data_IF_216097977106
#
_entry.id   IF_216097977106
#
_cell.length_a   1.000
_cell.length_b   1.000
_cell.length_c   1.000
_cell.angle_alpha   90.00
_cell.angle_beta   90.00
_cell.angle_gamma   90.00
#
_symmetry.space_group_name_H-M   'P 1'
#
loop_
_entity.id
_entity.type
_entity.pdbx_description
1 polymer ?
#
# COMPACT_ATOMS: atom_id res chain seq x y z
N UNK A 1 0.59 -23.95 10.57
CA UNK A 1 1.04 -23.71 9.48
C UNK A 1 1.85 -23.13 9.31
N UNK A 2 2.97 -22.70 8.10
CA UNK A 2 4.28 -21.99 8.05
C UNK A 2 3.65 -20.23 8.53
N UNK A 3 4.37 -19.33 8.83
CA UNK A 3 4.27 -18.35 9.47
C UNK A 3 3.64 -17.74 8.47
N UNK A 4 4.30 -17.44 7.18
CA UNK A 4 3.68 -16.75 5.99
C UNK A 4 2.38 -16.95 5.80
N UNK A 5 2.09 -18.27 6.08
CA UNK A 5 0.82 -18.56 5.28
C UNK A 5 -0.32 -17.91 6.85
N UNK A 6 -0.33 -18.30 7.95
CA UNK A 6 -1.05 -17.73 9.08
C UNK A 6 -1.05 -15.91 8.57
N UNK A 7 0.10 -15.56 8.63
CA UNK A 7 -0.18 -13.98 8.16
C UNK A 7 -1.11 -13.31 7.27
N UNK A 8 -0.76 -14.33 6.27
CA UNK A 8 -1.76 -13.91 5.11
C UNK A 8 -2.84 -14.57 5.00
N UNK A 9 -3.08 -15.29 5.88
CA UNK A 9 -4.88 -15.67 5.86
C UNK A 9 -5.31 -14.93 7.84
N UNK A 10 -5.15 -14.59 8.38
CA UNK A 10 -4.95 -13.32 9.54
C UNK A 10 -5.47 -12.24 8.60
N UNK A 11 -4.68 -11.61 7.77
CA UNK A 11 -4.96 -10.37 6.91
C UNK A 11 -6.21 -10.15 6.31
N UNK A 12 -5.81 -11.52 4.99
CA UNK A 12 -7.08 -11.74 4.39
C UNK A 12 -8.09 -11.74 4.89
N UNK A 13 -8.60 -12.77 5.97
CA UNK A 13 -10.18 -12.72 7.04
C UNK A 13 -9.93 -12.06 7.15
N UNK A 14 -9.00 -10.42 7.96
CA UNK A 14 -9.28 -9.68 8.74
C UNK A 14 -10.52 -8.11 7.67
N UNK A 15 -10.34 -7.85 6.52
CA UNK A 15 -10.83 -7.78 5.33
C UNK A 15 -11.68 -8.33 4.74
N UNK A 16 -12.10 -9.62 4.80
CA UNK A 16 -12.90 -10.40 4.01
C UNK A 16 -12.69 -10.94 2.41
N UNK A 17 -11.62 -11.11 2.69
CA UNK A 17 -10.89 -11.70 1.32
C UNK A 17 -9.63 -13.11 1.20
N UNK A 18 -9.01 -13.29 0.56
CA UNK A 18 -8.79 -14.77 0.46
C UNK A 18 -6.73 -14.03 0.82
N UNK A 19 -6.26 -15.07 1.16
CA UNK A 19 -4.85 -15.01 1.54
C UNK A 19 -3.91 -14.53 0.92
N UNK A 20 -4.42 -14.93 -0.58
CA UNK A 20 -3.41 -14.48 -1.37
C UNK A 20 -3.70 -12.79 -1.86
N UNK A 21 -4.27 -11.83 -1.59
CA UNK A 21 -4.23 -10.63 -1.05
C UNK A 21 -3.18 -10.26 -0.24
N UNK A 22 -2.88 -11.17 0.71
CA UNK A 22 -1.73 -10.45 1.18
C UNK A 22 -0.35 -10.45 0.79
N UNK A 23 0.14 -11.26 -0.34
CA UNK A 23 1.37 -11.99 -0.69
C UNK A 23 2.73 -11.15 -0.42
N UNK A 24 2.37 -10.47 -1.21
CA UNK A 24 3.16 -9.27 -1.60
C UNK A 24 3.87 -8.38 -0.50
N UNK A 25 2.95 -8.16 0.13
CA UNK A 25 3.27 -7.17 1.58
C UNK A 25 3.59 -7.62 2.92
N UNK A 26 3.27 -9.00 2.59
CA UNK A 26 3.62 -10.20 3.63
C UNK A 26 4.98 -10.70 3.55
N UNK A 27 5.74 -10.82 1.86
CA UNK A 27 7.13 -10.95 1.45
C UNK A 27 7.61 -9.52 2.22
N UNK A 28 7.49 -8.63 1.92
CA UNK A 28 8.24 -7.80 2.07
C UNK A 28 8.26 -7.49 3.67
N UNK A 29 7.20 -7.87 4.40
CA UNK A 29 7.06 -7.31 5.74
C UNK A 29 8.67 -8.32 6.09
N UNK A 30 8.17 -9.55 5.76
CA UNK A 30 9.45 -10.47 6.74
C UNK A 30 10.95 -10.03 5.98
N UNK A 31 11.02 -9.31 4.78
CA UNK A 31 12.23 -9.49 4.33
C UNK A 31 13.02 -7.62 5.08
N UNK A 32 12.10 -7.06 5.48
CA UNK A 32 12.24 -5.75 6.36
C UNK A 32 12.71 -6.20 7.68
N UNK A 33 11.63 -6.79 8.02
CA UNK A 33 12.17 -7.62 9.33
C UNK A 33 13.57 -8.18 9.94
N UNK A 34 13.71 -9.13 8.25
CA UNK A 34 14.94 -9.60 9.33
C UNK A 34 16.24 -8.62 8.79
N UNK A 35 16.22 -7.93 7.64
CA UNK A 35 16.83 -6.78 7.46
C UNK A 35 17.29 -5.84 9.01
N UNK A 36 16.51 -5.40 9.66
CA UNK A 36 16.40 -4.93 10.95
C UNK A 36 16.34 -5.45 11.86
N UNK A 37 16.45 -7.10 12.06
CA UNK A 37 17.14 -7.97 12.95
C UNK A 37 18.52 -8.14 13.15
N UNK A 38 18.90 -7.81 11.76
CA UNK A 38 20.49 -7.65 11.77
C UNK A 38 20.86 -6.10 11.74
N UNK A 39 20.40 -5.26 12.55
CA UNK A 39 20.50 -4.09 13.61
C UNK A 39 20.62 -3.27 12.40
N UNK A 40 20.07 -2.81 11.29
CA UNK A 40 19.67 -2.11 10.71
C UNK A 40 18.42 -0.38 10.95
N UNK A 41 18.57 0.51 10.90
CA UNK A 41 17.75 1.26 11.27
C UNK A 41 16.81 1.97 9.72
N UNK A 42 17.87 1.50 8.89
CA UNK A 42 16.93 2.24 7.77
C UNK A 42 16.67 1.31 6.48
N UNK A 43 15.55 0.86 6.26
CA UNK A 43 15.17 -0.10 5.23
C UNK A 43 14.11 0.26 4.52
N UNK A 44 14.16 0.02 3.24
CA UNK A 44 12.64 0.16 2.52
C UNK A 44 12.54 -1.33 1.09
N UNK A 45 11.99 -2.08 1.21
CA UNK A 45 11.57 -2.94 0.71
C UNK A 45 10.44 -2.68 -0.01
N UNK A 46 10.17 -2.80 -1.81
CA UNK A 46 9.42 -2.88 -2.21
C UNK A 46 9.29 -3.82 -3.48
N UNK A 47 8.06 -4.37 -3.02
CA UNK A 47 7.60 -5.92 -3.67
C UNK A 47 6.42 -5.33 -5.02
N UNK A 48 6.30 -4.68 -5.57
CA UNK A 48 5.90 -4.08 -6.70
C UNK A 48 4.52 -3.61 -6.25
N UNK A 49 4.36 -2.38 -5.40
CA UNK A 49 3.82 -1.53 -5.10
C UNK A 49 3.28 -1.91 -3.41
N UNK A 50 3.73 -2.90 -2.91
CA UNK A 50 3.87 -3.08 -1.45
C UNK A 50 4.95 -2.61 -1.24
N UNK A 51 5.49 -2.04 -0.25
CA UNK A 51 6.43 -1.16 0.52
C UNK A 51 6.51 -1.43 1.78
N UNK A 52 6.99 -2.13 2.70
CA UNK A 52 7.55 -2.02 3.62
C UNK A 52 8.65 -1.34 4.23
N UNK A 53 8.54 -0.25 5.27
CA UNK A 53 10.06 0.19 5.65
C UNK A 53 9.96 0.44 7.34
N UNK A 54 11.66 0.95 7.42
CA UNK A 54 11.46 1.74 8.42
C UNK A 54 12.74 2.78 8.13
N UNK A 55 12.63 3.77 8.74
CA UNK A 55 13.87 4.96 8.39
C UNK A 55 14.31 5.91 9.42
N UNK A 56 15.42 6.14 9.52
CA UNK A 56 16.03 7.25 10.21
C UNK A 56 16.11 8.84 9.58
N UNK A 57 15.56 8.99 8.60
CA UNK A 57 15.55 10.67 7.58
C UNK A 57 14.39 10.14 6.98
N UNK A 58 13.48 11.37 6.32
CA UNK A 58 12.59 11.77 5.89
C UNK A 58 12.26 10.79 4.71
N UNK A 59 11.38 10.20 3.95
CA UNK A 59 10.88 9.35 3.22
C UNK A 59 9.90 9.75 2.09
N UNK A 60 9.64 9.88 0.67
CA UNK A 60 9.02 10.48 -0.08
C UNK A 60 8.55 8.98 -0.51
N UNK A 61 7.55 8.62 -0.38
CA UNK A 61 6.91 7.66 -1.42
C UNK A 61 6.11 7.82 -2.32
N UNK A 62 6.07 8.20 -3.68
CA UNK A 62 5.38 8.41 -5.06
C UNK A 62 4.38 7.60 -5.36
N UNK A 63 3.23 8.15 -5.26
CA UNK A 63 2.18 7.42 -5.67
C UNK A 63 1.98 7.27 -7.01
N UNK A 64 2.23 6.22 -7.73
CA UNK A 64 1.72 6.00 -9.40
C UNK A 64 0.27 5.22 -9.83
N UNK A 65 -0.08 6.27 -10.73
CA UNK A 65 -1.52 5.77 -10.79
C UNK A 65 -1.52 5.76 -12.47
N UNK A 66 -0.73 5.45 -12.91
CA UNK A 66 -0.26 5.22 -14.73
C UNK A 66 -0.31 6.31 -15.55
N UNK A 67 -0.03 7.36 -14.83
CA UNK A 67 0.14 8.69 -15.85
C UNK A 67 1.17 9.16 -15.33
N UNK A 68 1.71 9.56 -16.23
CA UNK A 68 3.51 10.23 -16.43
C UNK A 68 2.42 12.17 -16.37
N UNK A 69 2.48 12.42 -15.28
CA UNK A 69 2.68 14.10 -15.01
C UNK A 69 3.96 14.55 -14.54
N UNK A 70 4.04 15.73 -14.44
CA UNK A 70 5.21 16.24 -13.92
C UNK A 70 5.13 16.53 -12.55
N UNK A 71 4.02 16.36 -12.35
CA UNK A 71 3.54 16.52 -10.88
C UNK A 71 2.85 15.36 -10.39
N UNK A 72 2.96 14.95 -9.33
CA UNK A 72 2.53 13.65 -8.65
C UNK A 72 2.13 13.38 -6.96
N UNK A 73 1.55 12.83 -6.46
CA UNK A 73 1.14 12.27 -5.30
C UNK A 73 2.05 12.02 -4.85
N UNK A 74 3.12 11.96 -3.59
CA UNK A 74 3.77 11.60 -2.65
C UNK A 74 2.98 11.11 -1.13
N UNK A 75 3.49 10.40 -0.28
CA UNK A 75 3.80 10.32 0.69
C UNK A 75 4.61 10.45 1.29
N UNK A 76 5.06 11.47 2.25
CA UNK A 76 6.09 11.71 3.11
C UNK A 76 5.83 10.91 4.41
N UNK A 77 7.13 10.40 4.69
CA UNK A 77 7.06 9.48 5.77
C UNK A 77 8.30 10.25 6.74
N UNK A 78 7.95 10.52 7.64
CA UNK A 78 8.34 10.72 9.03
C UNK A 78 9.39 10.05 9.30
N UNK A 79 10.80 10.15 10.41
CA UNK A 79 11.43 9.05 10.91
C UNK A 79 10.46 7.94 11.55
N UNK A 80 11.20 6.56 11.89
CA UNK A 80 10.43 5.78 12.65
C UNK A 80 11.22 4.55 12.81
N UNK A 81 11.03 4.09 14.09
CA UNK A 81 11.59 3.11 14.67
C UNK A 81 10.89 1.44 14.29
N UNK A 82 9.55 1.53 14.13
CA UNK A 82 8.22 0.77 13.73
C UNK A 82 8.01 0.37 12.41
N UNK A 83 8.11 -0.44 11.80
CA UNK A 83 8.03 -0.96 10.24
C UNK A 83 6.80 -0.55 10.10
N UNK A 84 6.32 0.57 8.51
CA UNK A 84 5.46 0.81 8.28
C UNK A 84 5.35 0.15 6.72
N UNK A 85 3.97 -0.24 6.48
CA UNK A 85 3.29 -0.72 5.72
C UNK A 85 2.93 0.22 4.84
N UNK A 86 3.10 0.62 3.18
CA UNK A 86 2.67 1.27 2.27
C UNK A 86 2.64 0.55 0.88
N UNK A 87 1.05 -0.33 1.15
CA UNK A 87 0.59 -1.08 0.28
C UNK A 87 0.03 -0.79 -1.07
N UNK A 88 -0.13 -0.93 -2.41
CA UNK A 88 -1.06 -0.07 -3.04
C UNK A 88 -1.66 -1.28 -4.48
N UNK A 89 -3.07 -1.77 -4.63
CA UNK A 89 -3.53 -2.43 -5.58
C UNK A 89 -4.02 -1.52 -6.50
N UNK A 90 -3.91 -1.50 -7.85
CA UNK A 90 -4.53 -1.20 -9.04
C UNK A 90 -5.66 -1.76 -9.37
N UNK A 91 -6.27 -1.05 -10.24
CA UNK A 91 -7.37 -1.99 -11.14
C UNK A 91 -6.76 -2.03 -12.55
N UNK A 92 -5.91 -0.77 -12.97
CA UNK A 92 -5.97 -0.47 -14.24
C UNK A 92 -4.20 -0.82 -14.65
N UNK A 93 -3.28 -0.75 -14.02
CA UNK A 93 -1.32 -0.86 -14.16
C UNK A 93 -1.11 -2.28 -13.15
N UNK A 94 -0.80 -3.10 -14.31
CA UNK A 94 -0.30 -3.90 -13.76
C UNK A 94 -0.52 -5.25 -14.44
N UNK A 95 0.06 -6.65 -14.60
CA UNK A 95 -0.81 -7.75 -14.97
C UNK A 95 -1.51 -8.65 -13.93
N UNK A 96 -1.44 -8.22 -12.79
CA UNK A 96 -2.45 -8.24 -12.01
C UNK A 96 -4.04 -8.13 -11.23
N UNK A 97 -4.56 -9.07 -11.86
CA UNK A 97 -6.33 -9.28 -11.70
C UNK A 97 -6.70 -8.33 -10.70
N UNK A 98 -6.64 -7.41 -10.50
CA UNK A 98 -8.25 -6.48 -9.70
C UNK A 98 -8.88 -6.29 -10.00
N UNK A 99 -10.79 -6.66 -9.39
CA UNK A 99 -11.46 -5.94 -9.83
C UNK A 99 -12.12 -4.71 -10.15
N UNK A 100 -11.56 -3.66 -9.33
CA UNK A 100 -12.06 -2.88 -9.25
C UNK A 100 -11.55 -1.49 -10.54
N UNK A 101 -12.22 -0.70 -10.54
CA UNK A 101 -11.68 0.80 -11.57
C UNK A 101 -10.47 0.96 -10.95
N UNK A 102 -9.86 1.32 -9.73
CA UNK A 102 -9.48 2.29 -8.82
C UNK A 102 -7.63 2.45 -9.77
N UNK A 103 -7.60 3.94 -9.61
CA UNK A 103 -6.01 3.95 -10.58
C UNK A 103 -4.82 3.35 -9.83
N UNK A 104 -5.42 3.83 -8.16
CA UNK A 104 -4.69 3.35 -7.12
C UNK A 104 -5.02 3.26 -5.90
N UNK A 105 -5.11 2.43 -5.02
CA UNK A 105 -5.98 2.51 -3.57
C UNK A 105 -4.50 1.69 -3.11
N UNK A 106 -4.51 2.64 -1.96
CA UNK A 106 -3.14 2.88 -0.69
C UNK A 106 -3.16 2.96 0.73
N UNK A 107 -2.62 2.02 1.14
CA UNK A 107 -3.51 1.66 2.55
C UNK A 107 -1.98 1.95 3.72
N UNK A 108 -1.87 2.53 4.81
CA UNK A 108 -1.08 2.97 5.47
C UNK A 108 -1.37 2.06 6.72
N UNK A 109 -0.07 0.66 7.23
CA UNK A 109 -0.79 0.12 8.31
C UNK A 109 0.76 -0.13 8.93
N UNK A 110 1.02 -0.38 10.32
CA UNK A 110 1.87 -1.16 10.65
C UNK A 110 1.99 -2.55 10.46
N UNK A 111 1.09 -3.19 10.33
CA UNK A 111 0.86 -5.12 9.60
C UNK A 111 0.87 -4.48 8.29
N UNK A 112 1.92 -4.97 7.54
CA UNK A 112 2.14 -4.75 6.13
C UNK A 112 1.28 -5.88 5.18
N UNK A 113 1.07 -7.40 6.07
CA UNK A 113 -0.05 -7.93 5.47
C UNK A 113 -1.24 -7.53 5.23
N UNK A 114 -1.39 -7.06 6.55
CA UNK A 114 -3.20 -6.07 6.85
C UNK A 114 -3.02 -5.53 5.59
N UNK A 115 -2.03 -4.10 5.08
CA UNK A 115 -2.34 -2.93 4.14
C UNK A 115 -2.75 -3.38 3.14
N UNK A 116 -1.51 -4.49 2.29
CA UNK A 116 -1.93 -5.29 1.03
C UNK A 116 -2.93 -5.77 1.05
N UNK A 117 -3.19 -6.97 2.09
CA UNK A 117 -5.32 -7.15 2.11
C UNK A 117 -6.06 -6.03 1.85
N UNK A 118 -5.84 -5.08 2.76
CA UNK A 118 -6.87 -3.91 2.51
C UNK A 118 -6.91 -2.83 1.80
N UNK A 119 -5.71 -2.92 0.70
CA UNK A 119 -5.46 -1.88 -0.09
C UNK A 119 -6.09 -2.40 -1.66
N UNK A 120 -6.01 -4.66 -1.81
CA UNK A 120 -6.69 -4.73 -2.51
C UNK A 120 -8.10 -5.69 -2.29
N UNK A 121 -9.01 -4.95 -0.57
CA UNK A 121 -10.76 -4.90 -0.60
C UNK A 121 -10.55 -3.49 -0.81
N UNK A 122 -10.08 -2.56 -0.46
CA UNK A 122 -10.55 -1.05 -1.03
C UNK A 122 -10.31 -1.07 -2.77
N UNK A 123 -9.65 -1.50 -3.21
CA UNK A 123 -9.21 -0.93 -4.26
C UNK A 123 -10.44 -1.87 -5.50
N UNK A 124 -10.91 -3.36 -5.16
CA UNK A 124 -11.61 -3.94 -5.42
C UNK A 124 -13.52 -2.98 -5.50
N UNK A 125 -13.50 -2.61 -4.18
CA UNK A 125 -14.89 -2.09 -3.90
C UNK A 125 -14.74 -0.32 -4.28
N UNK A 126 -13.47 0.10 -4.60
CA UNK A 126 -13.56 1.31 -5.68
C UNK A 126 -13.81 1.83 -7.02
N UNK A 127 -15.45 1.24 -7.58
CA UNK A 127 -15.70 1.10 -9.11
C UNK A 127 -15.77 2.56 -9.36
N UNK A 128 -16.32 3.67 -9.14
CA UNK A 128 -16.45 4.66 -9.02
C UNK A 128 -16.07 5.77 -8.02
N UNK A 129 -16.18 7.20 -8.11
CA UNK A 129 -16.37 8.14 -7.48
C UNK A 129 -17.20 8.33 -6.11
N UNK A 130 -18.60 7.79 -6.05
CA UNK A 130 -19.42 7.88 -5.11
C UNK A 130 -19.20 6.24 -4.18
N UNK A 131 -18.50 5.43 -5.19
CA UNK A 131 -18.26 4.51 -4.06
C UNK A 131 -17.19 4.53 -3.33
N UNK A 132 -16.66 5.42 -3.88
CA UNK A 132 -15.21 6.04 -2.70
C UNK A 132 -15.29 5.45 -1.08
N UNK A 133 -16.62 6.43 -0.47
CA UNK A 133 -17.02 6.89 0.80
C UNK A 133 -17.19 4.74 1.43
N UNK A 134 -17.73 4.73 0.64
CA UNK A 134 -18.26 2.75 1.05
C UNK A 134 -17.34 2.34 0.71
N UNK A 135 -16.21 2.69 0.03
CA UNK A 135 -15.08 1.21 -0.29
C UNK A 135 -13.88 1.21 0.98
N UNK A 136 -13.86 2.53 1.89
CA UNK A 136 -13.17 2.89 2.70
C UNK A 136 -13.81 2.30 4.18
N UNK A 137 -14.94 2.02 3.96
CA UNK A 137 -16.11 1.43 5.00
C UNK A 137 -15.52 0.10 5.51
N UNK A 138 -15.10 -0.97 4.60
CA UNK A 138 -14.50 -1.88 4.79
C UNK A 138 -13.07 -1.92 5.88
N UNK A 139 -12.79 -0.96 5.96
CA UNK A 139 -11.70 -0.52 7.21
C UNK A 139 -11.87 -0.12 8.66
N UNK A 140 -13.67 -0.54 8.64
CA UNK A 140 -14.69 0.33 9.82
C UNK A 140 -13.90 -0.93 11.10
N UNK A 141 -13.34 -0.62 11.71
CA UNK A 141 -12.90 -1.43 13.07
C UNK A 141 -12.16 -2.67 13.12
N UNK A 142 -11.06 -2.27 11.61
CA UNK A 142 -10.10 -3.34 11.26
C UNK A 142 -8.68 -2.45 12.00
N UNK A 143 -8.14 -3.02 13.02
CA UNK A 143 -7.05 -2.33 13.91
C UNK A 143 -5.85 -2.21 13.28
N UNK A 144 -4.97 -1.19 13.45
CA UNK A 144 -3.59 -1.13 12.97
C UNK A 144 -3.70 -0.44 11.55
N UNK A 145 -4.94 -0.23 10.85
CA UNK A 145 -4.96 1.15 10.01
C UNK A 145 -5.06 1.97 9.80
N UNK A 146 -3.63 3.06 10.01
CA UNK A 146 -3.88 4.55 10.35
C UNK A 146 -4.01 5.60 9.32
N UNK A 147 -3.67 4.96 7.61
CA UNK A 147 -4.15 5.82 6.82
C UNK A 147 -4.74 5.11 5.54
N UNK A 148 -5.19 5.68 4.29
CA UNK A 148 -5.71 5.22 2.98
C UNK A 148 -5.80 6.84 1.98
N UNK A 149 -5.90 6.05 0.76
CA UNK A 149 -5.68 7.07 -0.45
C UNK A 149 -6.11 5.90 -1.23
N UNK A 150 -7.27 6.62 -2.26
CA UNK A 150 -8.06 6.07 -3.16
C UNK A 150 -7.48 7.28 -4.55
N UNK A 151 -6.90 7.17 -5.43
CA UNK A 151 -6.71 7.77 -6.92
C UNK A 151 -8.10 7.71 -7.77
N UNK A 152 -9.17 7.76 -7.97
CA UNK A 152 -9.96 7.32 -9.41
C UNK A 152 -9.84 8.51 -10.06
N UNK A 153 -10.17 8.55 -11.17
CA UNK A 153 -10.78 9.24 -12.27
C UNK A 153 -9.99 10.88 -12.20
N UNK A 154 -9.07 10.78 -11.37
CA UNK A 154 -8.62 12.43 -11.29
C UNK A 154 -8.54 12.81 -10.13
N UNK A 155 -9.60 11.83 -9.16
CA UNK A 155 -10.08 12.45 -7.57
C UNK A 155 -9.27 11.86 -6.95
N UNK A 156 -9.54 12.24 -5.49
CA UNK A 156 -8.59 11.96 -4.68
C UNK A 156 -9.41 11.26 -3.32
N UNK A 157 -9.92 10.62 -2.81
CA UNK A 157 -10.52 9.94 -1.38
C UNK A 157 -9.43 9.62 -0.38
N UNK A 158 -9.71 9.88 0.80
CA UNK A 158 -8.58 10.04 2.18
C UNK A 158 -9.54 9.41 3.49
N UNK A 159 -8.75 8.28 3.84
CA UNK A 159 -8.81 7.75 5.33
C UNK A 159 -8.26 8.19 6.60
N UNK A 160 -8.31 8.57 7.37
CA UNK A 160 -7.41 8.68 8.31
C UNK A 160 -6.14 9.22 8.60
N UNK A 161 -5.10 8.99 8.64
CA UNK A 161 -3.96 9.85 8.28
C UNK A 161 -3.06 9.83 7.35
N UNK A 162 -3.07 10.82 6.50
CA UNK A 162 -2.51 10.28 5.26
C UNK A 162 -1.40 11.57 4.97
N UNK A 163 -0.04 11.53 5.21
CA UNK A 163 0.70 12.23 4.75
C UNK A 163 1.12 13.02 3.48
N UNK A 164 0.10 13.48 2.75
CA UNK A 164 0.07 13.48 1.50
C UNK A 164 0.94 15.30 1.22
N UNK A 165 1.39 15.13 -0.10
CA UNK A 165 2.65 15.99 -0.45
C UNK A 165 2.98 15.81 -1.90
N UNK A 166 3.06 16.88 -2.49
CA UNK A 166 3.55 17.11 -3.83
C UNK A 166 4.95 16.30 -4.50
N UNK A 167 4.57 15.42 -4.78
CA UNK A 167 6.28 15.28 -5.19
C UNK A 167 6.51 14.47 -6.79
N UNK A 168 7.61 15.01 -7.50
CA UNK A 168 7.67 14.78 -9.01
C UNK A 168 8.13 13.17 -9.09
N UNK A 169 7.63 13.37 -10.34
CA UNK A 169 7.25 11.36 -10.63
C UNK A 169 8.74 11.37 -10.91
N UNK A 170 9.40 10.10 -10.47
CA UNK A 170 11.01 9.48 -10.89
C UNK A 170 10.79 8.35 -11.14
N UNK A 171 10.48 8.27 -12.79
CA UNK A 171 10.33 7.25 -13.65
C UNK A 171 11.26 6.27 -13.41
N UNK A 172 12.23 6.30 -13.43
CA UNK A 172 13.23 5.44 -12.92
C UNK A 172 13.27 4.83 -11.53
N UNK A 173 12.48 4.94 -10.93
CA UNK A 173 12.43 4.31 -9.66
C UNK A 173 11.27 3.49 -9.59
N UNK A 174 10.16 3.46 -10.71
CA UNK A 174 8.61 2.74 -10.77
C UNK A 174 9.11 1.19 -11.06
N UNK A 175 8.54 0.54 -10.13
CA UNK A 175 8.81 -0.53 -10.38
C UNK A 175 7.84 -1.13 -11.49
N UNK A 176 7.91 -2.09 -12.40
CA UNK A 176 7.20 -2.75 -13.36
C UNK A 176 7.35 -1.92 -14.57
N UNK A 177 7.28 -0.35 -15.08
CA UNK A 177 7.81 0.67 -15.86
C UNK A 177 8.44 0.50 -16.88
N UNK A 178 9.30 -0.52 -17.14
CA UNK A 178 9.89 -0.50 -18.10
C UNK A 178 9.91 -2.21 -18.74
N UNK A 179 8.90 -2.52 -19.18
CA UNK A 179 8.30 -3.93 -19.93
C UNK A 179 7.68 -3.63 -21.73
#
# INVERSE_FOLDING_TARGET
APEIAVRMADAGSAVGIGPMSAVAGTIAAIAVEAIVDNGATYAIVDNGGDIALVNDETVIVGIYSGRTDDVSIGLEIEPRESILGICTSSGRIGHSISFGNADAATILSGDVSLADAAATAVGNAAIDIASIKDAFSILKGVKLITGGLILLDGNVGLYGRVPVVEAPQRVEYITGALG
#
